data_IF_287956278907
#
_entry.id   IF_287956278907
#
_cell.length_a   1.000
_cell.length_b   1.000
_cell.length_c   1.000
_cell.angle_alpha   90.00
_cell.angle_beta   90.00
_cell.angle_gamma   90.00
#
_symmetry.space_group_name_H-M   'P 1'
#
loop_
_entity.id
_entity.type
_entity.pdbx_description
1 polymer ?
#
# COMPACT_ATOMS: atom_id res chain seq x y z
N UNK A 1 -21.29 12.42 24.59
CA UNK A 1 -21.59 11.64 23.75
C UNK A 1 -21.02 11.65 22.26
N UNK A 2 -19.78 10.91 22.17
CA UNK A 2 -19.19 11.13 21.38
C UNK A 2 -20.03 10.70 19.73
N UNK A 3 -19.92 11.42 18.98
CA UNK A 3 -21.17 11.59 18.02
C UNK A 3 -20.54 10.21 16.98
N UNK A 4 -21.29 8.87 16.88
CA UNK A 4 -21.10 7.86 16.09
C UNK A 4 -21.17 8.47 14.59
N UNK A 5 -20.32 9.03 13.99
CA UNK A 5 -20.12 9.28 12.88
C UNK A 5 -20.36 7.59 11.77
N UNK A 6 -21.75 7.21 11.55
CA UNK A 6 -21.67 6.25 11.08
C UNK A 6 -21.55 5.95 9.67
N UNK A 7 -20.00 5.56 9.29
CA UNK A 7 -19.73 5.74 8.18
C UNK A 7 -20.63 5.06 7.19
N UNK A 8 -21.47 4.93 6.30
CA UNK A 8 -22.22 4.33 5.32
C UNK A 8 -21.14 2.85 4.46
N UNK A 9 -21.43 1.72 4.31
CA UNK A 9 -20.49 0.88 3.87
C UNK A 9 -19.97 1.51 2.35
N UNK A 10 -21.16 1.96 1.64
CA UNK A 10 -20.48 2.34 0.33
C UNK A 10 -19.10 3.49 0.12
N UNK A 11 -19.03 4.06 1.77
CA UNK A 11 -17.89 4.95 1.71
C UNK A 11 -16.62 4.12 2.46
N UNK A 12 -16.72 2.61 3.17
CA UNK A 12 -15.72 2.39 3.29
C UNK A 12 -15.19 1.42 2.00
N UNK A 13 -16.12 0.72 1.46
CA UNK A 13 -15.48 0.34 -0.03
C UNK A 13 -14.69 1.72 -1.00
N UNK A 14 -15.38 2.56 -0.77
CA UNK A 14 -14.34 4.08 -1.66
C UNK A 14 -13.13 4.16 -1.20
N UNK A 15 -13.08 4.10 0.10
CA UNK A 15 -11.58 4.19 1.02
C UNK A 15 -11.21 3.16 0.50
N UNK A 16 -11.41 2.44 0.82
CA UNK A 16 -10.64 1.05 0.50
C UNK A 16 -10.04 0.56 -0.68
N UNK A 17 -10.81 1.13 -1.98
CA UNK A 17 -10.08 1.30 -3.34
C UNK A 17 -9.45 2.29 -3.45
N UNK A 18 -9.57 3.50 -2.91
CA UNK A 18 -8.53 4.50 -2.71
C UNK A 18 -6.92 3.78 -2.03
N UNK A 19 -7.02 3.37 -1.09
CA UNK A 19 -6.01 2.32 -0.27
C UNK A 19 -5.40 1.53 -1.25
N UNK A 20 -6.25 0.45 -2.14
CA UNK A 20 -5.83 0.29 -2.84
C UNK A 20 -4.60 0.16 -4.27
N UNK A 21 -5.53 1.89 -4.67
CA UNK A 21 -4.73 2.29 -5.46
C UNK A 21 -3.29 2.95 -5.23
N UNK A 22 -3.43 3.43 -4.39
CA UNK A 22 -2.06 4.35 -3.49
C UNK A 22 -0.87 2.90 -3.29
N UNK A 23 -2.01 1.73 -3.24
CA UNK A 23 -0.89 0.52 -2.84
C UNK A 23 0.03 0.40 -4.33
N UNK A 24 -0.80 0.10 -5.54
CA UNK A 24 -0.23 -0.06 -6.58
C UNK A 24 0.39 0.90 -7.27
N UNK A 25 0.15 2.35 -6.83
CA UNK A 25 1.46 3.18 -7.03
C UNK A 25 2.83 3.20 -6.41
N UNK A 26 2.46 2.76 -4.92
CA UNK A 26 3.85 2.93 -4.36
C UNK A 26 4.30 1.15 -5.13
N UNK A 27 4.06 0.47 -5.42
CA UNK A 27 4.21 -1.14 -6.70
C UNK A 27 5.18 -0.81 -7.24
N UNK A 28 4.47 0.23 -8.30
CA UNK A 28 5.06 0.59 -9.59
C UNK A 28 6.46 1.27 -9.33
N UNK A 29 6.22 2.61 -8.70
CA UNK A 29 7.40 3.26 -8.30
C UNK A 29 8.46 2.87 -7.58
N UNK A 30 8.31 1.43 -6.32
CA UNK A 30 9.72 0.32 -6.48
C UNK A 30 10.32 -0.23 -7.71
N UNK A 31 9.05 -1.00 -8.49
CA UNK A 31 9.65 -1.45 -9.58
C UNK A 31 10.18 -0.50 -10.61
N UNK A 32 10.18 0.48 -10.81
CA UNK A 32 10.64 1.50 -12.02
C UNK A 32 11.92 2.37 -11.00
N UNK A 33 12.14 2.03 -9.40
CA UNK A 33 13.67 2.58 -8.90
C UNK A 33 14.67 0.87 -9.23
N UNK A 34 14.16 0.14 -9.05
CA UNK A 34 14.33 -1.17 -8.98
C UNK A 34 15.25 -1.64 -10.75
N UNK A 35 14.68 -0.79 -11.64
CA UNK A 35 14.93 -0.91 -12.38
C UNK A 35 16.02 0.22 -13.20
N UNK A 36 15.94 1.13 -12.36
CA UNK A 36 16.80 2.44 -12.51
C UNK A 36 18.14 2.23 -11.96
N UNK A 37 17.93 1.96 -10.52
CA UNK A 37 19.18 0.81 -9.84
C UNK A 37 19.63 0.06 -10.77
N UNK A 38 19.08 -1.58 -10.80
CA UNK A 38 20.29 -2.25 -12.06
C UNK A 38 20.63 -1.64 -13.40
N UNK A 39 20.19 -0.68 -13.30
CA UNK A 39 20.58 0.40 -15.07
C UNK A 39 22.39 0.91 -14.24
N UNK A 40 22.17 1.23 -13.08
CA UNK A 40 23.74 2.27 -13.07
C UNK A 40 24.47 1.12 -12.00
N UNK A 41 24.34 0.10 -11.94
CA UNK A 41 24.84 -0.50 -11.09
C UNK A 41 26.85 -0.63 -11.47
N UNK A 42 26.67 -0.38 -12.73
CA UNK A 42 28.41 -0.58 -13.24
C UNK A 42 29.18 0.52 -12.39
N UNK A 43 28.53 1.53 -11.99
CA UNK A 43 29.52 2.54 -11.09
C UNK A 43 30.17 1.53 -9.90
N UNK A 44 29.51 0.60 -9.67
CA UNK A 44 30.30 -0.18 -8.51
C UNK A 44 30.48 0.79 -7.20
N UNK A 45 31.45 0.50 -6.55
CA UNK A 45 32.01 0.86 -5.56
C UNK A 45 31.89 2.25 -4.74
N UNK A 46 31.83 3.06 -5.95
CA UNK A 46 31.67 4.68 -5.32
C UNK A 46 30.20 5.26 -5.11
N UNK A 47 29.14 4.14 -5.47
CA UNK A 47 27.92 4.10 -4.81
C UNK A 47 27.31 2.82 -4.12
N UNK A 48 28.48 2.34 -3.44
CA UNK A 48 27.95 0.89 -2.21
C UNK A 48 27.39 1.63 -1.26
N UNK A 49 27.66 3.02 -0.66
CA UNK A 49 26.49 3.21 -0.09
C UNK A 49 24.87 3.28 0.28
N UNK A 50 24.92 3.60 -1.52
CA UNK A 50 23.57 3.71 -1.82
C UNK A 50 22.93 2.41 -2.04
N UNK A 51 23.74 1.24 -2.72
CA UNK A 51 22.98 0.43 -3.03
C UNK A 51 22.81 -0.60 -1.98
N UNK A 52 23.69 -0.28 -0.52
CA UNK A 52 23.09 -1.18 0.43
C UNK A 52 21.93 -0.67 1.66
N UNK A 53 21.82 0.93 1.14
CA UNK A 53 20.60 1.55 1.55
C UNK A 53 19.46 1.21 0.49
N UNK A 54 19.71 1.13 -0.49
CA UNK A 54 18.68 0.63 -1.43
C UNK A 54 18.10 -0.97 -1.09
N UNK A 55 18.77 -1.54 -1.13
CA UNK A 55 18.89 -2.91 -0.53
C UNK A 55 18.28 -3.39 1.09
N UNK A 56 18.30 -2.76 1.73
CA UNK A 56 17.97 -2.40 2.91
C UNK A 56 16.63 -1.76 3.02
N UNK A 57 16.12 -0.81 2.40
CA UNK A 57 14.76 0.49 2.00
C UNK A 57 13.80 -0.38 1.09
N UNK A 58 14.47 -1.25 0.02
CA UNK A 58 13.34 -1.87 -0.93
C UNK A 58 12.51 -2.85 -0.34
N UNK A 59 12.84 -3.87 0.61
CA UNK A 59 11.74 -4.87 1.23
C UNK A 59 10.81 -4.00 2.24
N UNK A 60 11.59 -2.72 2.59
CA UNK A 60 10.90 -1.77 3.58
C UNK A 60 9.59 -1.33 3.20
N UNK A 61 9.50 -0.88 1.77
CA UNK A 61 8.72 -0.35 0.95
C UNK A 61 7.78 -1.02 0.36
N UNK A 62 8.09 -2.50 0.27
CA UNK A 62 7.23 -3.67 -0.37
C UNK A 62 6.21 -4.31 0.90
N UNK A 63 6.80 -4.00 2.17
CA UNK A 63 5.87 -3.97 3.38
C UNK A 63 4.57 -3.41 3.67
N UNK A 64 5.20 -2.28 3.43
CA UNK A 64 4.65 -1.23 3.51
C UNK A 64 3.58 -0.97 2.33
N UNK A 65 3.66 -1.14 1.16
CA UNK A 65 2.28 -1.71 -0.06
C UNK A 65 1.31 -2.76 0.52
N UNK A 66 2.06 -3.74 1.15
CA UNK A 66 1.32 -4.78 1.83
C UNK A 66 0.58 -4.35 2.95
N UNK A 67 0.80 -3.74 3.90
CA UNK A 67 0.85 -3.21 4.67
C UNK A 67 -0.78 -2.41 4.42
N UNK A 68 -0.93 -1.86 3.22
CA UNK A 68 -2.14 -0.49 2.54
C UNK A 68 -3.32 -1.69 2.27
N UNK A 69 -2.38 -2.88 1.27
CA UNK A 69 -3.35 -3.54 0.86
C UNK A 69 -4.20 -4.75 2.30
N UNK A 70 -3.75 -4.89 2.95
CA UNK A 70 -4.62 -5.79 4.56
C UNK A 70 -5.04 -4.59 4.93
N UNK A 71 -4.97 -3.28 4.90
CA UNK A 71 -5.66 -2.39 5.54
C UNK A 71 -7.09 -2.23 4.65
N UNK A 72 -6.86 -2.25 2.98
CA UNK A 72 -7.97 -2.29 2.40
C UNK A 72 -9.31 -3.58 2.12
N UNK A 73 -8.32 -4.76 2.53
CA UNK A 73 -8.94 -5.71 2.72
C UNK A 73 -10.21 -5.72 4.07
N UNK A 74 -9.33 -5.25 5.23
CA UNK A 74 -10.69 -5.44 6.27
C UNK A 74 -11.05 -4.58 6.16
N UNK A 75 -11.45 -3.28 5.61
CA UNK A 75 -12.22 -2.24 5.36
C UNK A 75 -13.55 -3.14 4.48
N UNK A 76 -12.91 -3.19 3.45
CA UNK A 76 -14.21 -4.29 2.63
C UNK A 76 -14.62 -5.09 3.19
N UNK A 77 -14.07 -6.02 3.98
CA UNK A 77 -14.86 -7.34 5.03
C UNK A 77 -15.47 -6.94 6.00
N UNK A 78 -15.50 -5.26 6.40
CA UNK A 78 -15.83 -4.65 7.32
C UNK A 78 -17.54 -4.00 6.89
N UNK A 79 -16.91 -3.68 5.37
CA UNK A 79 -18.18 -3.04 4.72
C UNK A 79 -19.35 -4.19 4.29
N UNK A 80 -18.99 -5.19 3.86
CA UNK A 80 -19.50 -6.64 3.15
C UNK A 80 -20.29 -6.89 4.59
N UNK A 81 -19.72 -6.95 5.64
CA UNK A 81 -20.33 -7.45 6.73
C UNK A 81 -22.07 -6.39 7.41
N UNK A 82 -21.22 -5.25 6.94
CA UNK A 82 -22.76 -3.93 7.24
C UNK A 82 -23.55 -3.98 6.26
N UNK A 83 -22.86 -4.42 4.81
CA UNK A 83 -24.30 -4.50 4.10
C UNK A 83 -25.11 -5.55 4.20
N UNK A 84 -24.31 -7.12 4.72
CA UNK A 84 -25.37 -8.16 5.25
C UNK A 84 -26.28 -8.29 6.33
N UNK A 85 -25.71 -7.19 7.23
CA UNK A 85 -26.67 -6.89 8.44
C UNK A 85 -27.57 -5.90 7.71
N UNK A 86 -27.57 -5.16 7.15
CA UNK A 86 -28.44 -3.90 6.47
C UNK A 86 -29.63 -4.73 5.45
N UNK A 87 -29.50 -5.65 5.13
CA UNK A 87 -30.21 -6.56 4.68
C UNK A 87 -31.17 -7.50 5.01
N UNK A 88 -30.59 -7.85 6.05
CA UNK A 88 -31.52 -9.03 6.81
C UNK A 88 -32.73 -7.90 8.37
#
# INVERSE_FOLDING_TARGET
MTDLITVPYSELLQRAARIREQADVVRREIQQLAQTVESIEWIGARAGRFFSLWADARPEMERWAAALDGFADELEAQARRMQVADET
#
